data_IF_716279872141
#
_entry.id   IF_716279872141
#
_cell.length_a   1.000
_cell.length_b   1.000
_cell.length_c   1.000
_cell.angle_alpha   90.00
_cell.angle_beta   90.00
_cell.angle_gamma   90.00
#
_symmetry.space_group_name_H-M   'P 1'
#
loop_
_entity.id
_entity.type
_entity.pdbx_description
1 polymer ?
#
# COMPACT_ATOMS: atom_id res chain seq x y z
N UNK A 1 0.09 -19.47 -2.34
CA UNK A 1 0.82 -18.70 -1.08
C UNK A 1 -0.19 -18.33 0.07
N UNK A 2 -1.45 -17.33 0.18
CA UNK A 2 -1.95 -16.67 1.26
C UNK A 2 -3.37 -17.52 1.30
N UNK A 3 -3.68 -18.11 0.40
CA UNK A 3 -4.88 -18.79 0.29
C UNK A 3 -4.12 -20.58 0.44
N UNK A 4 -3.19 -21.09 0.50
CA UNK A 4 -2.30 -22.32 0.63
C UNK A 4 -2.21 -22.58 2.35
N UNK A 5 -1.73 -21.21 3.04
CA UNK A 5 -1.51 -21.19 4.28
C UNK A 5 -2.44 -21.73 5.21
N UNK A 6 -2.29 -22.79 6.17
CA UNK A 6 -3.97 -23.18 7.06
C UNK A 6 -3.60 -22.46 8.17
N UNK A 7 -2.56 -21.55 8.53
CA UNK A 7 -2.40 -20.49 9.43
C UNK A 7 -3.42 -19.04 9.24
N UNK A 8 -3.62 -19.28 7.87
CA UNK A 8 -4.76 -17.76 7.60
C UNK A 8 -5.74 -17.73 7.69
N UNK A 9 -6.19 -17.43 8.84
CA UNK A 9 -7.50 -17.19 9.54
C UNK A 9 -8.62 -16.19 8.91
N UNK A 10 -8.37 -15.80 7.63
CA UNK A 10 -9.17 -15.43 6.62
C UNK A 10 -9.32 -16.01 5.35
N UNK A 11 -8.84 -17.24 5.30
CA UNK A 11 -8.50 -17.46 4.12
C UNK A 11 -10.17 -17.14 3.27
N UNK A 12 -10.80 -17.98 3.61
CA UNK A 12 -12.12 -18.10 3.07
C UNK A 12 -12.97 -16.28 3.05
N UNK A 13 -13.11 -15.66 3.92
CA UNK A 13 -13.36 -14.37 3.55
C UNK A 13 -12.41 -13.42 2.26
N UNK A 14 -10.97 -13.70 2.26
CA UNK A 14 -10.76 -12.82 1.20
C UNK A 14 -10.86 -13.91 -0.67
N UNK A 15 -10.90 -15.13 -0.39
CA UNK A 15 -11.50 -16.62 -1.56
C UNK A 15 -12.79 -15.38 -2.19
N UNK A 16 -13.70 -15.36 -1.11
CA UNK A 16 -15.16 -14.65 -1.33
C UNK A 16 -15.06 -12.80 -2.47
N UNK A 17 -13.97 -12.38 -1.59
CA UNK A 17 -13.53 -11.16 -1.73
C UNK A 17 -13.44 -10.94 -3.05
N UNK A 18 -12.46 -11.89 -2.94
CA UNK A 18 -11.76 -11.61 -4.43
C UNK A 18 -12.53 -12.48 -5.85
N UNK A 19 -13.26 -13.43 -5.68
CA UNK A 19 -14.33 -14.19 -6.31
C UNK A 19 -15.29 -12.86 -7.01
N UNK A 20 -15.90 -12.23 -5.87
CA UNK A 20 -16.97 -11.01 -5.43
C UNK A 20 -16.47 -9.94 -7.46
N UNK A 21 -14.79 -9.61 -6.46
CA UNK A 21 -14.77 -8.44 -7.25
C UNK A 21 -13.84 -8.54 -8.72
N UNK A 22 -13.77 -9.84 -9.28
CA UNK A 22 -13.29 -10.65 -10.37
C UNK A 22 -14.68 -10.33 -11.42
N UNK A 23 -15.59 -10.33 -10.95
CA UNK A 23 -16.64 -9.97 -11.54
C UNK A 23 -17.18 -9.32 -12.15
N UNK A 24 -16.29 -7.82 -11.84
CA UNK A 24 -16.83 -6.48 -12.36
C UNK A 24 -15.71 -6.03 -12.90
N UNK A 25 -14.34 -6.53 -12.92
CA UNK A 25 -12.70 -6.68 -13.60
C UNK A 25 -12.66 -7.47 -14.77
N UNK A 26 -13.71 -6.82 -16.38
CA UNK A 26 -13.52 -7.13 -17.01
C UNK A 26 -12.87 -7.61 -18.18
N UNK A 27 -11.35 -7.18 -17.60
CA UNK A 27 -10.55 -7.21 -18.92
C UNK A 27 -9.95 -9.01 -19.65
N UNK A 28 -10.31 -9.71 -20.44
CA UNK A 28 -11.20 -10.65 -21.26
C UNK A 28 -10.08 -11.41 -22.04
N UNK A 29 -8.40 -11.14 -21.65
CA UNK A 29 -7.71 -11.32 -22.68
C UNK A 29 -6.14 -12.45 -22.23
N UNK A 30 -6.60 -13.37 -21.15
CA UNK A 30 -5.29 -13.48 -20.13
C UNK A 30 -6.19 -14.93 -19.65
N UNK A 31 -6.15 -16.46 -19.77
CA UNK A 31 -7.04 -17.33 -19.83
C UNK A 31 -6.75 -18.16 -18.42
N UNK A 32 -5.40 -17.33 -17.51
CA UNK A 32 -6.08 -17.55 -15.89
C UNK A 32 -5.53 -16.47 -15.49
N UNK A 33 -6.05 -15.55 -15.76
CA UNK A 33 -6.14 -14.22 -14.80
C UNK A 33 -7.38 -14.47 -13.84
N UNK A 34 -7.22 -15.65 -13.21
CA UNK A 34 -8.10 -16.34 -12.26
C UNK A 34 -8.31 -15.31 -11.63
N UNK A 35 -9.87 -15.46 -10.93
CA UNK A 35 -10.50 -13.76 -9.92
C UNK A 35 -9.80 -13.88 -8.79
N UNK A 36 -8.76 -13.39 -8.26
CA UNK A 36 -7.70 -13.19 -7.50
C UNK A 36 -6.74 -12.39 -8.12
N UNK A 37 -6.95 -11.03 -8.48
CA UNK A 37 -6.20 -10.22 -8.95
C UNK A 37 -5.92 -9.66 -7.39
N UNK A 38 -4.60 -9.27 -6.99
CA UNK A 38 -4.11 -8.62 -6.16
C UNK A 38 -4.15 -7.16 -5.84
N UNK A 39 -2.79 -7.05 -7.27
CA UNK A 39 -2.46 -5.52 -7.32
C UNK A 39 -2.94 -5.23 -8.71
N UNK A 40 -3.59 -4.00 -8.68
CA UNK A 40 -4.11 -3.20 -10.07
C UNK A 40 -2.65 -3.30 -11.03
N UNK A 41 -3.20 -3.11 -12.23
CA UNK A 41 -3.25 -3.20 -13.26
C UNK A 41 -1.51 -1.70 -13.55
N UNK A 42 -2.18 -0.30 -12.83
CA UNK A 42 -1.97 0.96 -12.91
C UNK A 42 -0.68 0.74 -11.74
N UNK A 43 0.59 1.38 -12.49
CA UNK A 43 1.03 1.87 -12.24
C UNK A 43 1.17 4.01 -12.16
N UNK A 44 1.53 4.48 -11.50
CA UNK A 44 1.66 6.22 -11.86
C UNK A 44 3.02 6.73 -11.58
N UNK A 45 4.03 6.14 -12.15
CA UNK A 45 5.13 6.84 -11.63
C UNK A 45 5.68 7.69 -12.02
N UNK A 46 5.98 9.02 -10.94
CA UNK A 46 6.77 10.27 -11.23
C UNK A 46 7.76 10.43 -10.86
N UNK A 47 8.67 10.81 -12.00
CA UNK A 47 10.10 11.20 -11.44
C UNK A 47 9.89 12.60 -11.01
N UNK A 48 11.07 12.49 -9.76
CA UNK A 48 11.38 13.92 -9.05
C UNK A 48 12.35 14.22 -8.69
N UNK A 49 12.70 15.07 -10.34
CA UNK A 49 14.07 16.14 -10.79
C UNK A 49 14.27 16.98 -9.48
N UNK A 50 13.36 17.91 -9.21
CA UNK A 50 13.20 19.03 -7.90
C UNK A 50 12.98 18.41 -6.79
N UNK A 51 13.57 19.40 -5.96
CA UNK A 51 13.34 19.34 -4.24
C UNK A 51 11.96 19.61 -3.78
N UNK A 52 11.16 20.56 -4.60
CA UNK A 52 9.82 21.24 -3.93
C UNK A 52 8.75 19.72 -4.22
N UNK A 53 9.63 19.14 -5.33
CA UNK A 53 8.70 18.06 -6.14
C UNK A 53 8.63 16.79 -4.75
N UNK A 54 9.66 16.77 -4.29
CA UNK A 54 10.15 15.87 -3.34
C UNK A 54 9.70 15.94 -2.33
N UNK A 55 10.04 17.07 -1.54
CA UNK A 55 9.20 17.36 -0.30
C UNK A 55 7.15 17.35 -0.57
N UNK A 56 7.13 17.95 -1.28
CA UNK A 56 5.59 17.78 -1.52
C UNK A 56 5.10 16.35 -1.27
N UNK A 57 5.40 15.45 -2.31
CA UNK A 57 5.31 13.73 -2.29
C UNK A 57 5.71 13.07 -0.78
N UNK A 58 6.37 13.67 -0.23
CA UNK A 58 7.29 12.91 0.75
C UNK A 58 6.06 13.65 2.16
N UNK A 59 5.71 15.08 2.10
CA UNK A 59 4.61 15.23 2.77
C UNK A 59 3.23 14.45 2.42
N UNK A 60 2.87 14.45 1.46
CA UNK A 60 1.53 13.40 0.92
C UNK A 60 1.77 12.35 1.62
N UNK A 61 3.01 11.57 1.32
CA UNK A 61 3.06 9.77 2.28
C UNK A 61 3.24 9.67 3.73
N UNK A 62 3.64 10.24 3.80
CA UNK A 62 3.60 10.66 5.82
C UNK A 62 2.08 11.55 5.80
N UNK A 63 1.14 12.24 5.66
CA UNK A 63 -0.06 12.48 5.93
C UNK A 63 -1.28 11.36 5.70
N UNK A 64 -1.02 10.15 4.70
CA UNK A 64 -1.90 9.49 3.77
C UNK A 64 -2.45 8.90 4.90
N UNK A 65 -1.72 8.26 6.15
CA UNK A 65 -2.37 7.22 7.43
C UNK A 65 -3.77 7.95 7.69
N UNK A 66 -3.03 9.69 8.46
CA UNK A 66 -3.75 10.34 8.64
C UNK A 66 -5.28 10.80 7.93
N UNK A 67 -4.99 11.28 6.95
CA UNK A 67 -6.36 11.07 5.63
C UNK A 67 -7.06 10.12 5.45
N UNK A 68 -6.45 8.85 6.03
CA UNK A 68 -6.93 7.44 5.71
C UNK A 68 -7.73 7.44 6.99
N UNK A 69 -7.80 8.03 8.01
CA UNK A 69 -8.28 8.02 9.24
C UNK A 69 -7.44 6.97 10.37
N UNK A 70 -6.36 6.48 10.18
CA UNK A 70 -6.23 5.38 10.63
C UNK A 70 -5.23 5.60 12.10
N UNK A 71 -4.78 6.99 12.21
CA UNK A 71 -3.40 7.83 13.32
C UNK A 71 -3.88 9.19 13.23
N UNK A 72 -4.01 9.68 14.26
CA UNK A 72 -3.91 11.29 14.44
C UNK A 72 -2.61 11.78 14.20
N UNK A 73 -1.79 11.61 13.77
CA UNK A 73 -0.68 11.82 14.01
C UNK A 73 0.61 11.39 12.71
N UNK A 74 1.10 11.96 12.13
CA UNK A 74 1.89 11.62 10.63
C UNK A 74 2.80 10.30 11.22
N UNK A 75 3.56 10.34 12.47
CA UNK A 75 4.91 10.28 12.95
C UNK A 75 4.01 8.49 13.89
N UNK A 76 2.82 8.55 14.83
CA UNK A 76 1.95 7.79 14.89
C UNK A 76 2.09 6.42 14.11
N UNK A 77 2.62 6.72 12.48
CA UNK A 77 1.75 5.35 11.64
C UNK A 77 3.32 4.37 11.74
N UNK A 78 3.51 3.45 12.28
CA UNK A 78 4.61 2.61 12.46
C UNK A 78 5.36 2.19 11.28
N UNK A 79 4.43 1.58 10.51
CA UNK A 79 5.18 1.85 9.18
C UNK A 79 5.49 2.74 7.75
N UNK A 80 5.81 3.61 8.69
CA UNK A 80 5.94 5.36 7.92
C UNK A 80 7.30 5.56 8.25
N UNK A 81 8.41 6.12 7.09
CA UNK A 81 9.36 6.74 7.70
C UNK A 81 9.48 8.13 8.27
N UNK A 82 8.08 8.66 8.21
CA UNK A 82 7.62 10.05 9.45
C UNK A 82 8.11 10.01 10.70
N UNK A 83 8.00 8.56 11.15
CA UNK A 83 8.70 8.37 12.33
C UNK A 83 10.31 9.19 12.79
N UNK A 84 10.98 8.81 11.49
CA UNK A 84 12.15 8.76 11.36
C UNK A 84 12.83 10.49 11.28
N UNK A 85 12.05 10.75 10.59
CA UNK A 85 11.71 12.44 10.03
C UNK A 85 11.43 13.54 11.17
N UNK A 86 10.67 12.79 12.31
CA UNK A 86 9.87 13.10 13.49
C UNK A 86 11.07 12.94 15.10
N UNK A 87 12.43 12.43 14.46
CA UNK A 87 13.30 12.54 15.54
C UNK A 87 12.78 11.05 16.47
N UNK A 88 11.51 10.56 16.06
CA UNK A 88 11.45 8.66 16.61
C UNK A 88 11.95 7.56 15.82
N UNK A 89 12.16 6.64 17.10
CA UNK A 89 12.69 5.40 15.99
C UNK A 89 11.86 4.37 15.14
N UNK A 90 12.17 4.48 14.10
CA UNK A 90 11.74 3.66 12.84
C UNK A 90 11.80 2.55 12.70
N UNK A 91 11.25 1.33 12.39
CA UNK A 91 11.22 -0.01 12.11
C UNK A 91 12.48 -0.16 11.11
N UNK A 92 12.88 0.87 10.28
CA UNK A 92 13.87 0.63 9.20
C UNK A 92 14.45 1.98 9.48
N UNK A 93 16.19 2.19 9.40
CA UNK A 93 16.70 3.19 9.86
C UNK A 93 16.43 4.14 8.10
N UNK A 94 16.56 5.20 8.44
CA UNK A 94 16.47 6.39 6.97
C UNK A 94 18.29 7.21 7.38
N UNK A 95 18.53 7.10 5.76
CA UNK A 95 19.57 7.49 5.43
C UNK A 95 19.35 8.90 4.58
N UNK A 96 19.44 9.94 5.70
CA UNK A 96 19.99 11.39 5.64
C UNK A 96 20.54 11.60 4.42
N UNK A 97 20.01 12.75 3.03
CA UNK A 97 21.23 13.47 2.20
C UNK A 97 21.42 14.44 2.72
#
# INVERSE_FOLDING_TARGET
MTLENPQESRREWLKKAFEYHAEFNKRSDVPIAIGMQFWTHENHAIELSRPDMIESRMKYIHENPVRAGIVEMEEDYLYSSARNYSGLKGLIDVDYW
#
